data_IF_250564065659
#
_entry.id   IF_250564065659
#
_cell.length_a   1.000
_cell.length_b   1.000
_cell.length_c   1.000
_cell.angle_alpha   90.00
_cell.angle_beta   90.00
_cell.angle_gamma   90.00
#
_symmetry.space_group_name_H-M   'P 1'
#
loop_
_entity.id
_entity.type
_entity.pdbx_description
1 polymer ?
#
# COMPACT_ATOMS: atom_id res chain seq x y z
N UNK A 1 25.61 -3.62 23.35
CA UNK A 1 24.83 -2.72 22.11
C UNK A 1 24.34 -3.63 20.95
N UNK A 2 25.35 -4.51 20.29
CA UNK A 2 25.74 -4.91 18.74
C UNK A 2 24.32 -6.56 18.98
N UNK A 3 24.99 -6.77 19.92
CA UNK A 3 24.24 -8.08 20.85
C UNK A 3 22.55 -7.63 20.53
N UNK A 4 21.77 -6.74 21.16
CA UNK A 4 20.85 -5.97 21.82
C UNK A 4 20.02 -5.96 20.05
N UNK A 5 20.87 -5.31 19.46
CA UNK A 5 20.47 -4.84 18.02
C UNK A 5 19.90 -6.14 16.50
N UNK A 6 21.14 -7.13 17.00
CA UNK A 6 20.91 -7.89 15.99
C UNK A 6 19.47 -9.19 16.28
N UNK A 7 19.59 -9.68 17.72
CA UNK A 7 18.18 -9.88 18.10
C UNK A 7 16.93 -9.13 17.91
N UNK A 8 16.98 -7.77 17.77
CA UNK A 8 15.85 -7.38 17.49
C UNK A 8 15.98 -7.02 16.11
N UNK A 9 16.54 -7.61 15.47
CA UNK A 9 16.65 -7.70 13.86
C UNK A 9 15.76 -9.20 13.64
N UNK A 10 16.23 -10.37 14.34
CA UNK A 10 16.06 -11.52 14.37
C UNK A 10 14.06 -11.39 14.68
N UNK A 11 13.90 -10.58 15.44
CA UNK A 11 12.39 -10.20 15.85
C UNK A 11 11.35 -9.65 14.71
N UNK A 12 12.50 -9.16 13.97
CA UNK A 12 11.75 -8.17 13.46
C UNK A 12 11.41 -8.61 11.84
N UNK A 13 12.19 -9.30 11.15
CA UNK A 13 12.34 -10.35 10.13
C UNK A 13 11.31 -11.35 10.53
N UNK A 14 11.04 -12.11 11.65
CA UNK A 14 10.29 -13.08 11.86
C UNK A 14 8.23 -12.35 11.81
N UNK A 15 8.87 -10.81 12.55
CA UNK A 15 7.41 -10.03 12.09
C UNK A 15 7.03 -9.61 11.22
N UNK A 16 7.94 -9.54 10.29
CA UNK A 16 7.96 -8.94 8.93
C UNK A 16 7.21 -9.73 7.95
N UNK A 17 7.77 -10.98 7.75
CA UNK A 17 7.54 -12.20 7.22
C UNK A 17 6.16 -13.15 8.13
N UNK A 18 5.53 -12.27 8.77
CA UNK A 18 4.05 -13.16 9.50
C UNK A 18 2.82 -12.79 8.46
N UNK A 19 1.88 -13.39 7.91
CA UNK A 19 2.09 -15.06 8.36
C UNK A 19 3.18 -15.28 7.21
N UNK A 20 3.42 -16.76 7.32
CA UNK A 20 4.77 -17.13 6.53
C UNK A 20 4.35 -17.51 5.37
N UNK A 21 5.26 -16.74 4.75
CA UNK A 21 5.52 -16.67 2.93
C UNK A 21 5.67 -15.58 2.41
N UNK A 22 4.99 -14.36 3.31
CA UNK A 22 5.03 -12.71 3.52
C UNK A 22 6.34 -12.55 2.89
N UNK A 23 6.28 -11.53 1.27
CA UNK A 23 7.74 -11.02 0.83
C UNK A 23 7.56 -9.67 1.40
N UNK A 24 8.66 -8.94 1.54
CA UNK A 24 8.72 -7.66 2.18
C UNK A 24 9.68 -6.74 1.78
N UNK A 25 9.88 -5.34 1.96
CA UNK A 25 10.86 -4.64 1.30
C UNK A 25 12.17 -4.57 2.52
N UNK A 26 13.34 -3.79 1.87
CA UNK A 26 13.83 -3.66 3.06
C UNK A 26 13.36 -2.26 4.16
N UNK A 27 12.44 -1.21 3.41
CA UNK A 27 11.98 -0.36 4.26
C UNK A 27 11.20 -0.86 5.34
N UNK A 28 10.35 -1.34 4.99
CA UNK A 28 9.07 -2.45 6.17
C UNK A 28 10.19 -3.12 6.92
N UNK A 29 11.14 -3.84 6.78
CA UNK A 29 12.05 -4.39 7.97
C UNK A 29 12.64 -3.47 8.82
N UNK A 30 12.94 -2.47 8.09
CA UNK A 30 13.45 -1.33 9.05
C UNK A 30 12.44 -0.39 10.26
N UNK A 31 11.18 -0.40 9.66
CA UNK A 31 9.82 -0.05 10.20
C UNK A 31 9.71 -1.45 11.32
N UNK A 32 9.70 -2.34 11.20
CA UNK A 32 9.56 -3.12 11.77
C UNK A 32 10.39 -3.54 13.11
N UNK A 33 11.70 -3.72 12.79
CA UNK A 33 12.95 -2.75 13.58
C UNK A 33 12.32 -1.98 14.23
N UNK A 34 12.09 -0.73 14.44
CA UNK A 34 11.52 0.29 14.97
C UNK A 34 10.69 -0.15 16.30
N UNK A 35 9.66 -0.46 15.77
CA UNK A 35 8.27 -1.33 16.01
C UNK A 35 9.28 -2.23 17.33
N UNK A 36 10.30 -3.04 16.94
CA UNK A 36 10.76 -4.17 18.02
C UNK A 36 10.95 -2.96 19.15
N UNK A 37 11.90 -2.33 18.93
CA UNK A 37 12.88 -1.65 19.98
C UNK A 37 12.31 -0.43 20.46
N UNK A 38 11.19 -0.29 20.13
CA UNK A 38 9.94 0.63 20.98
C UNK A 38 8.41 -0.12 20.87
N UNK A 39 7.79 -0.69 21.30
CA UNK A 39 6.72 -1.31 21.52
C UNK A 39 5.73 -0.25 22.18
N UNK A 40 5.38 0.50 20.50
CA UNK A 40 4.93 1.77 20.64
C UNK A 40 2.76 1.04 21.33
N UNK A 41 2.81 0.36 20.94
CA UNK A 41 1.35 -0.21 21.32
C UNK A 41 1.08 -0.51 22.88
N UNK A 42 1.96 -0.94 23.75
CA UNK A 42 1.86 -0.60 24.34
C UNK A 42 1.94 0.20 25.37
N UNK A 43 2.13 1.90 24.54
CA UNK A 43 2.44 3.14 25.40
C UNK A 43 1.19 3.80 25.38
N UNK A 44 0.79 4.58 26.58
CA UNK A 44 -0.10 5.78 26.30
C UNK A 44 -0.86 6.48 25.09
N UNK A 45 -1.50 6.42 24.82
CA UNK A 45 -2.31 7.07 23.52
C UNK A 45 -2.26 8.55 23.86
N UNK A 46 -1.11 9.22 23.62
CA UNK A 46 -1.09 10.94 23.64
C UNK A 46 -1.22 11.33 22.17
N UNK A 47 -1.81 12.74 22.45
CA UNK A 47 -2.23 13.23 21.06
C UNK A 47 -0.73 14.28 20.94
N UNK A 48 -0.25 14.42 19.87
CA UNK A 48 0.08 13.96 18.46
C UNK A 48 1.32 12.97 19.11
N UNK A 49 0.74 11.47 19.11
CA UNK A 49 1.77 10.17 19.21
C UNK A 49 2.39 10.36 17.75
N UNK A 50 3.62 11.10 17.19
CA UNK A 50 4.76 10.99 16.57
C UNK A 50 5.81 10.74 16.58
N UNK A 51 6.57 9.95 16.73
CA UNK A 51 8.54 9.29 17.66
C UNK A 51 9.00 8.91 16.59
N UNK A 52 10.16 10.03 16.65
CA UNK A 52 11.06 9.73 15.93
C UNK A 52 11.72 8.15 16.13
N UNK A 53 12.18 7.33 14.91
CA UNK A 53 12.85 6.13 14.91
C UNK A 53 13.85 6.09 16.10
N UNK A 54 13.83 4.75 16.76
CA UNK A 54 14.91 5.07 17.85
C UNK A 54 16.21 4.40 16.79
N UNK A 55 16.13 3.79 16.12
CA UNK A 55 17.52 3.80 15.73
C UNK A 55 17.62 5.14 14.05
N UNK A 56 18.79 5.68 13.41
CA UNK A 56 19.13 5.67 12.37
C UNK A 56 18.91 4.50 11.53
N UNK A 57 18.83 5.16 9.69
CA UNK A 57 18.49 3.78 8.88
C UNK A 57 19.94 3.56 9.05
N UNK A 58 21.32 4.14 8.47
CA UNK A 58 22.41 4.19 8.47
C UNK A 58 22.88 2.45 9.33
N UNK A 59 22.11 2.47 11.05
CA UNK A 59 22.54 1.55 11.55
C UNK A 59 22.49 0.58 11.79
N UNK A 60 20.64 1.06 11.31
CA UNK A 60 20.13 -0.98 10.62
C UNK A 60 20.61 -1.13 9.30
N UNK A 61 21.09 -0.12 8.86
CA UNK A 61 21.34 -1.04 7.37
C UNK A 61 23.01 -1.81 7.49
N UNK A 62 23.72 -1.07 8.50
CA UNK A 62 25.18 -2.08 9.12
C UNK A 62 24.62 -3.15 9.73
N UNK A 63 23.39 -3.46 10.66
CA UNK A 63 23.10 -4.50 10.91
C UNK A 63 22.71 -5.55 10.27
N UNK A 64 21.98 -4.97 9.10
CA UNK A 64 21.52 -5.97 7.86
C UNK A 64 22.97 -6.27 7.02
N UNK A 65 23.68 -5.91 7.10
CA UNK A 65 24.91 -6.05 6.22
C UNK A 65 25.82 -7.24 7.04
N UNK A 66 25.81 -7.14 8.30
CA UNK A 66 26.24 -7.96 9.22
C UNK A 66 25.50 -9.29 9.21
N UNK A 67 24.51 -9.04 9.13
CA UNK A 67 23.72 -10.60 9.27
C UNK A 67 23.28 -11.27 8.36
N UNK A 68 24.22 -10.54 7.07
CA UNK A 68 23.70 -11.27 5.72
C UNK A 68 22.10 -10.90 4.98
N UNK A 69 22.27 -10.22 3.71
CA UNK A 69 21.00 -9.58 3.12
C UNK A 69 20.14 -10.96 2.39
N UNK A 70 20.74 -11.39 1.95
CA UNK A 70 20.61 -12.93 1.25
C UNK A 70 20.57 -14.00 1.71
N UNK A 71 20.97 -13.80 3.41
CA UNK A 71 20.52 -15.38 4.31
C UNK A 71 19.13 -14.20 4.82
N UNK A 72 18.40 -13.43 4.53
CA UNK A 72 16.98 -13.00 4.97
C UNK A 72 15.64 -13.71 4.39
N UNK A 73 14.88 -14.61 4.81
CA UNK A 73 14.04 -14.81 4.23
C UNK A 73 12.70 -14.11 3.94
N UNK A 74 12.85 -14.23 2.72
CA UNK A 74 11.06 -13.04 2.31
C UNK A 74 11.45 -12.06 2.27
N UNK A 75 12.86 -11.38 2.33
CA UNK A 75 13.34 -9.62 2.00
C UNK A 75 13.89 -9.66 0.54
N UNK A 76 13.06 -8.87 -0.14
CA UNK A 76 13.14 -8.75 -1.20
C UNK A 76 14.56 -7.57 -2.04
N UNK A 77 15.02 -8.07 -3.21
CA UNK A 77 16.03 -7.57 -3.90
C UNK A 77 16.03 -5.84 -3.45
N UNK A 78 16.75 -4.82 -3.34
CA UNK A 78 16.42 -3.25 -4.15
C UNK A 78 15.56 -3.29 -4.64
N UNK A 79 14.88 -2.45 -5.26
CA UNK A 79 14.01 -2.09 -6.35
C UNK A 79 15.06 -1.52 -7.05
N UNK A 80 14.99 -2.50 -8.64
CA UNK A 80 15.66 -2.18 -10.05
C UNK A 80 15.64 -0.34 -10.27
N UNK A 81 16.62 0.36 -10.70
CA UNK A 81 16.15 1.62 -11.20
C UNK A 81 14.93 1.33 -12.26
N UNK A 82 14.50 2.87 -13.05
CA UNK A 82 13.60 2.95 -13.83
C UNK A 82 13.87 2.26 -15.10
N UNK A 83 13.38 1.22 -15.33
CA UNK A 83 13.76 0.88 -16.97
C UNK A 83 13.05 1.73 -17.97
N UNK A 84 13.57 2.49 -18.78
CA UNK A 84 13.45 2.63 -20.29
C UNK A 84 13.06 1.44 -20.77
N UNK A 85 11.61 1.04 -20.74
CA UNK A 85 10.86 0.43 -21.34
C UNK A 85 11.65 -0.12 -22.57
N UNK A 86 12.38 -1.08 -23.18
CA UNK A 86 13.02 -1.56 -23.74
C UNK A 86 13.51 -3.01 -23.51
N UNK A 87 11.92 -3.57 -23.01
CA UNK A 87 11.75 -5.38 -22.57
C UNK A 87 11.13 -6.11 -23.89
N UNK A 88 10.88 -7.31 -23.91
CA UNK A 88 10.09 -7.90 -24.72
C UNK A 88 8.79 -7.45 -24.34
N UNK A 89 8.07 -7.26 -25.16
CA UNK A 89 6.30 -7.17 -25.28
C UNK A 89 5.89 -8.39 -25.02
N UNK A 90 4.64 -8.78 -24.32
CA UNK A 90 4.05 -9.57 -24.11
C UNK A 90 4.16 -10.78 -25.48
N UNK A 91 4.57 -11.79 -25.34
CA UNK A 91 4.59 -12.24 -26.93
C UNK A 91 2.87 -13.04 -27.11
N UNK A 92 2.13 -12.76 -25.96
CA UNK A 92 0.82 -12.62 -26.38
C UNK A 92 0.14 -11.43 -26.77
N UNK A 93 -0.25 -11.49 -27.79
CA UNK A 93 -1.03 -9.85 -28.28
C UNK A 93 -2.69 -9.76 -28.04
N UNK A 94 -3.03 -10.50 -27.39
CA UNK A 94 -4.73 -10.30 -27.16
C UNK A 94 -5.12 -9.75 -25.34
N UNK A 95 -3.85 -10.65 -24.73
CA UNK A 95 -3.94 -9.79 -23.35
C UNK A 95 -4.44 -8.48 -22.96
N UNK A 96 -3.88 -7.54 -24.03
CA UNK A 96 -4.41 -6.74 -23.92
C UNK A 96 -5.90 -6.21 -24.50
N UNK A 97 -7.01 -6.89 -25.45
CA UNK A 97 -8.04 -7.50 -25.81
C UNK A 97 -8.86 -7.01 -24.56
N UNK A 98 -8.77 -7.50 -23.50
CA UNK A 98 -9.53 -8.02 -22.10
C UNK A 98 -9.56 -6.29 -21.84
N UNK A 99 -10.46 -5.89 -20.97
CA UNK A 99 -11.01 -4.71 -20.58
C UNK A 99 -10.24 -4.75 -19.13
N UNK A 100 -9.51 -3.98 -18.42
CA UNK A 100 -8.89 -3.78 -17.00
C UNK A 100 -9.58 -3.02 -16.20
N UNK A 101 -10.26 -3.53 -15.24
CA UNK A 101 -11.17 -3.01 -14.44
C UNK A 101 -10.26 -2.18 -13.41
N UNK A 102 -9.25 -2.38 -13.09
CA UNK A 102 -8.62 -1.63 -11.97
C UNK A 102 -6.74 -1.78 -12.14
N UNK A 103 -6.20 -0.61 -11.56
CA UNK A 103 -4.73 -0.44 -11.86
C UNK A 103 -4.86 0.04 -10.30
N UNK A 104 -3.62 -0.46 -9.67
CA UNK A 104 -3.07 0.33 -9.13
C UNK A 104 -1.60 0.91 -9.06
N UNK A 105 -1.41 2.35 -8.24
CA UNK A 105 0.12 3.02 -9.01
C UNK A 105 0.22 3.53 -7.30
N UNK A 106 1.24 3.02 -6.95
CA UNK A 106 2.18 3.17 -6.00
C UNK A 106 3.36 4.28 -6.64
N UNK A 107 3.15 4.99 -5.08
CA UNK A 107 4.37 5.84 -4.84
C UNK A 107 5.76 5.73 -5.20
N UNK A 108 6.04 4.24 -4.64
CA UNK A 108 7.23 4.17 -4.30
C UNK A 108 7.55 2.34 -4.96
N UNK A 109 8.42 2.57 -6.05
CA UNK A 109 9.01 0.83 -6.37
C UNK A 109 8.99 -0.09 -5.99
N UNK A 110 9.49 0.41 -4.36
CA UNK A 110 9.98 -1.32 -3.65
C UNK A 110 8.43 -1.70 -3.06
N UNK A 111 7.74 -0.99 -2.87
CA UNK A 111 6.20 -1.09 -2.33
C UNK A 111 5.19 -2.03 -3.58
N UNK A 112 5.76 -1.07 -5.04
CA UNK A 112 5.02 -1.93 -5.74
C UNK A 112 5.49 -3.37 -6.26
N UNK A 113 7.02 -3.32 -6.43
CA UNK A 113 7.71 -4.75 -6.33
C UNK A 113 7.20 -5.86 -4.89
N UNK A 114 6.82 -5.52 -4.10
CA UNK A 114 6.62 -6.37 -3.20
C UNK A 114 5.29 -6.62 -2.99
N UNK A 115 4.22 -5.65 -3.83
CA UNK A 115 2.65 -6.43 -3.93
C UNK A 115 3.03 -7.35 -5.03
N UNK A 116 3.48 -7.14 -6.17
CA UNK A 116 3.57 -8.29 -7.34
C UNK A 116 4.53 -9.32 -6.79
N UNK A 117 5.59 -9.32 -5.85
CA UNK A 117 6.08 -10.74 -5.21
C UNK A 117 5.47 -11.31 -4.11
N UNK A 118 3.80 -10.83 -3.65
CA UNK A 118 2.68 -11.36 -2.76
C UNK A 118 1.36 -11.56 -3.93
N UNK A 119 2.03 -11.53 -5.14
CA UNK A 119 0.45 -12.01 -5.92
C UNK A 119 -0.51 -10.92 -6.11
N UNK A 120 -0.42 -9.76 -5.53
CA UNK A 120 -1.49 -9.13 -5.19
C UNK A 120 -2.31 -8.54 -6.67
N UNK A 121 -1.40 -8.46 -7.24
CA UNK A 121 -1.80 -8.00 -8.64
C UNK A 121 -2.54 -9.43 -9.53
N UNK A 122 -2.02 -10.67 -9.39
CA UNK A 122 -2.95 -11.71 -9.62
C UNK A 122 -4.36 -11.66 -9.20
N UNK A 123 -4.24 -11.39 -7.93
CA UNK A 123 -5.25 -11.98 -6.85
C UNK A 123 -6.89 -11.09 -7.64
N UNK A 124 -5.90 -9.54 -7.24
CA UNK A 124 -6.93 -7.88 -7.23
C UNK A 124 -7.22 -8.36 -9.00
N UNK A 125 -6.84 -9.06 -10.10
CA UNK A 125 -6.52 -9.12 -11.41
C UNK A 125 -6.34 -7.28 -11.48
N UNK A 126 -5.65 -6.80 -10.82
CA UNK A 126 -4.78 -5.67 -11.38
C UNK A 126 -3.39 -5.29 -11.32
N UNK A 127 -2.91 -4.83 -12.93
CA UNK A 127 -1.59 -4.37 -12.74
C UNK A 127 -1.14 -3.09 -12.01
N UNK A 128 0.04 -3.77 -11.71
CA UNK A 128 0.75 -3.14 -10.47
C UNK A 128 1.95 -1.57 -10.46
N UNK A 129 2.03 -0.64 -10.77
CA UNK A 129 2.96 -0.09 -11.65
C UNK A 129 3.76 0.84 -10.39
N UNK A 130 5.06 1.60 -10.40
CA UNK A 130 5.16 2.97 -9.67
C UNK A 130 4.87 4.16 -10.82
N UNK A 131 4.97 4.78 -9.78
CA UNK A 131 4.42 6.57 -10.42
C UNK A 131 6.03 7.17 -11.59
N UNK A 132 7.04 6.62 -11.20
CA UNK A 132 8.03 6.50 -11.69
C UNK A 132 8.05 5.99 -13.16
N UNK A 133 7.35 4.94 -13.71
CA UNK A 133 7.41 3.72 -14.72
C UNK A 133 6.15 4.62 -15.55
N UNK A 134 5.75 5.86 -15.40
CA UNK A 134 4.94 6.79 -16.05
C UNK A 134 5.14 7.78 -16.45
N UNK A 135 4.34 7.93 -18.13
CA UNK A 135 3.48 7.01 -18.68
C UNK A 135 3.97 5.61 -18.95
N UNK A 136 3.04 4.99 -19.03
CA UNK A 136 2.96 3.63 -19.10
C UNK A 136 2.96 3.06 -20.69
N UNK A 137 3.14 1.59 -21.06
CA UNK A 137 2.92 1.52 -22.06
C UNK A 137 1.55 1.64 -22.65
N UNK A 138 1.29 2.49 -23.98
CA UNK A 138 -0.22 3.15 -24.36
C UNK A 138 -1.57 2.06 -24.45
N UNK A 139 -0.97 0.59 -24.46
CA UNK A 139 -2.43 -0.28 -24.29
C UNK A 139 -3.13 -0.43 -23.07
N UNK A 140 -2.18 0.02 -21.78
CA UNK A 140 -2.89 -0.33 -20.33
C UNK A 140 -3.59 0.71 -20.27
N UNK A 141 -3.71 2.22 -20.73
CA UNK A 141 -4.64 2.97 -20.56
C UNK A 141 -5.96 2.51 -21.18
N UNK A 142 -5.50 2.50 -23.01
CA UNK A 142 -6.69 1.64 -23.93
C UNK A 142 -7.56 0.58 -23.15
N UNK A 143 -6.91 -0.40 -21.98
CA UNK A 143 -7.53 -1.83 -21.89
C UNK A 143 -8.55 -1.06 -20.56
N UNK A 144 -8.16 0.40 -19.56
CA UNK A 144 -9.12 0.69 -18.67
C UNK A 144 -10.00 1.33 -19.44
N UNK A 145 -10.09 2.01 -20.52
CA UNK A 145 -11.01 2.46 -21.39
C UNK A 145 -11.86 1.50 -21.35
N UNK A 146 -11.49 0.17 -22.22
CA UNK A 146 -12.85 -0.83 -22.42
C UNK A 146 -13.56 -1.26 -21.56
N UNK A 147 -12.92 -1.58 -20.10
CA UNK A 147 -13.35 -2.30 -18.96
C UNK A 147 -14.92 -1.48 -18.75
N UNK A 148 -14.63 -0.46 -18.76
CA UNK A 148 -16.67 0.28 -18.39
C UNK A 148 -16.62 1.04 -16.94
N UNK A 149 -15.77 2.05 -16.71
CA UNK A 149 -15.97 2.26 -14.98
C UNK A 149 -14.63 1.93 -14.55
N UNK A 150 -13.78 1.51 -14.88
CA UNK A 150 -12.42 1.11 -14.65
C UNK A 150 -11.74 2.45 -13.74
N UNK A 151 -11.00 2.06 -12.55
CA UNK A 151 -10.59 2.85 -11.43
C UNK A 151 -9.02 2.33 -11.20
N UNK A 152 -8.34 3.77 -11.21
CA UNK A 152 -6.61 3.80 -10.87
C UNK A 152 -6.78 4.38 -9.16
N UNK A 153 -6.11 3.24 -8.72
CA UNK A 153 -6.35 3.61 -7.57
C UNK A 153 -4.39 3.87 -7.12
N UNK A 154 -4.53 4.98 -6.11
CA UNK A 154 -3.34 5.58 -6.24
C UNK A 154 -2.54 5.36 -4.91
N UNK A 155 -1.61 4.66 -4.59
CA UNK A 155 -1.29 4.28 -3.08
C UNK A 155 -0.01 4.72 -2.82
N UNK A 156 0.04 6.17 -1.72
CA UNK A 156 1.21 7.27 -1.46
C UNK A 156 1.27 7.40 0.05
N UNK A 157 2.39 8.04 0.36
CA UNK A 157 2.90 8.34 1.61
C UNK A 157 1.96 9.30 2.11
N UNK A 158 2.23 9.49 3.82
CA UNK A 158 1.33 10.43 4.45
C UNK A 158 2.28 11.68 4.54
N UNK A 159 2.44 12.45 3.29
CA UNK A 159 3.10 13.77 3.27
C UNK A 159 2.81 14.62 2.15
N UNK A 160 2.92 15.77 2.04
CA UNK A 160 3.04 16.76 0.80
C UNK A 160 2.99 16.14 -0.19
N UNK A 161 4.17 15.40 -0.80
CA UNK A 161 4.00 14.98 -1.68
C UNK A 161 3.62 14.48 -2.02
N UNK A 162 3.19 13.26 -1.05
CA UNK A 162 2.39 12.18 -1.70
C UNK A 162 1.12 12.31 -1.94
N UNK A 163 0.40 12.94 -1.16
CA UNK A 163 -1.07 13.74 -1.34
C UNK A 163 -0.57 14.28 -2.53
N UNK A 164 -0.18 14.92 -3.51
CA UNK A 164 -0.03 15.51 -4.97
C UNK A 164 0.17 14.40 -5.93
N UNK A 165 0.37 13.51 -5.21
CA UNK A 165 0.17 12.19 -6.59
C UNK A 165 -0.24 11.56 -7.19
N UNK A 166 -1.94 11.86 -6.98
CA UNK A 166 -3.30 11.46 -7.37
C UNK A 166 -3.31 12.71 -8.33
N UNK A 167 -2.84 13.80 -8.23
CA UNK A 167 -2.72 14.73 -9.56
C UNK A 167 -2.08 14.44 -10.31
N UNK A 168 -0.92 14.09 -9.86
CA UNK A 168 0.53 13.99 -10.96
C UNK A 168 0.04 12.76 -11.84
N UNK A 169 -0.65 11.44 -10.97
CA UNK A 169 -0.69 10.34 -12.22
C UNK A 169 -1.98 10.55 -13.11
N UNK A 170 -2.94 11.55 -12.50
CA UNK A 170 -4.19 11.89 -13.39
C UNK A 170 -3.45 12.62 -14.87
N UNK A 171 -2.76 13.57 -14.09
CA UNK A 171 -1.90 14.27 -15.22
C UNK A 171 -0.89 13.56 -16.19
N UNK A 172 -0.20 12.64 -15.72
CA UNK A 172 0.61 11.72 -16.20
C UNK A 172 0.01 10.17 -16.97
N UNK A 173 -0.68 10.14 -16.77
CA UNK A 173 -1.88 9.10 -17.25
C UNK A 173 -2.71 9.18 -18.50
N UNK A 174 -3.10 10.26 -18.12
CA UNK A 174 -4.36 10.93 -18.92
C UNK A 174 -5.49 9.91 -19.51
N UNK A 175 -6.12 9.43 -17.95
CA UNK A 175 -6.86 8.62 -18.01
C UNK A 175 -8.08 8.93 -18.99
N UNK A 176 -8.53 7.56 -19.83
CA UNK A 176 -10.17 7.91 -20.46
C UNK A 176 -11.07 8.65 -19.90
N UNK A 177 -12.17 8.75 -20.61
CA UNK A 177 -13.76 8.79 -19.87
C UNK A 177 -13.69 8.00 -19.33
N UNK A 178 -14.91 8.74 -17.84
CA UNK A 178 -15.44 7.67 -17.37
C UNK A 178 -14.32 6.47 -16.47
N UNK A 179 -12.89 6.39 -16.47
CA UNK A 179 -12.03 6.09 -15.33
C UNK A 179 -11.66 6.98 -14.65
N UNK A 180 -11.86 6.26 -13.20
CA UNK A 180 -11.50 7.18 -11.55
C UNK A 180 -10.12 6.98 -11.43
N UNK A 181 -9.68 8.23 -10.78
CA UNK A 181 -8.68 8.10 -10.24
C UNK A 181 -8.99 8.26 -8.67
N UNK A 182 -8.97 7.38 -7.79
CA UNK A 182 -8.80 6.99 -6.61
C UNK A 182 -7.83 6.72 -5.61
N UNK A 183 -7.08 7.40 -4.55
CA UNK A 183 -6.51 7.97 -3.40
C UNK A 183 -6.69 7.07 -2.30
N UNK A 184 -5.78 5.72 -2.74
CA UNK A 184 -6.11 4.83 -1.70
C UNK A 184 -4.56 5.00 -0.58
N UNK A 185 -3.86 6.32 -0.60
CA UNK A 185 -2.46 6.32 0.10
C UNK A 185 -2.70 6.72 2.03
N UNK A 186 -1.82 7.29 2.52
CA UNK A 186 -2.07 7.02 3.78
C UNK A 186 -2.29 8.33 4.02
N UNK A 187 -3.10 8.73 5.00
CA UNK A 187 -3.43 10.05 5.38
C UNK A 187 -2.83 10.33 6.54
N UNK A 188 -2.57 11.84 6.96
CA UNK A 188 -1.85 12.69 8.07
C UNK A 188 -2.35 11.66 9.45
N UNK A 189 -3.93 11.59 9.76
CA UNK A 189 -5.14 10.99 10.30
C UNK A 189 -4.68 9.87 10.18
N UNK A 190 -4.83 8.98 9.31
CA UNK A 190 -4.78 7.46 9.19
C UNK A 190 -3.21 7.09 9.53
N UNK A 191 -2.61 7.75 10.09
CA UNK A 191 -0.76 7.46 9.86
C UNK A 191 -0.48 7.73 11.49
N UNK A 192 -1.00 8.49 12.29
CA UNK A 192 -1.54 9.02 13.89
C UNK A 192 -2.02 7.73 14.09
N UNK A 193 -3.70 7.32 13.84
CA UNK A 193 -4.12 6.61 14.20
C UNK A 193 -3.37 5.22 14.01
N UNK A 194 -2.76 4.81 13.32
CA UNK A 194 -1.81 3.28 13.38
C UNK A 194 -0.78 3.72 14.31
N UNK A 195 -0.24 4.52 14.66
CA UNK A 195 0.74 4.82 15.55
C UNK A 195 2.65 5.07 14.51
N UNK A 196 2.40 5.33 13.55
CA UNK A 196 3.59 4.58 12.38
C UNK A 196 4.67 5.82 12.42
N UNK A 197 5.76 5.08 12.53
CA UNK A 197 6.85 6.13 12.62
C UNK A 197 6.62 7.42 11.71
N UNK A 198 7.20 8.59 12.53
CA UNK A 198 7.08 9.11 10.97
C UNK A 198 8.69 9.93 11.14
N UNK A 199 8.98 10.52 9.87
CA UNK A 199 10.25 11.08 9.51
C UNK A 199 9.76 13.15 9.34
N UNK A 200 10.90 13.68 9.16
CA UNK A 200 10.63 14.93 9.65
C UNK A 200 11.74 15.23 8.41
N UNK A 201 11.10 16.21 7.17
CA UNK A 201 11.67 16.92 6.51
C UNK A 201 12.58 18.11 7.05
N UNK A 202 13.95 17.83 7.30
CA UNK A 202 14.93 19.51 7.56
C UNK A 202 14.30 20.27 6.78
N UNK A 203 13.48 20.33 6.08
CA UNK A 203 13.41 21.60 4.83
C UNK A 203 12.22 22.38 4.76
N UNK A 204 11.18 21.72 5.79
CA UNK A 204 9.92 22.23 5.51
C UNK A 204 9.20 22.97 5.56
N UNK A 205 8.70 23.75 4.14
CA UNK A 205 7.87 24.90 3.98
C UNK A 205 6.85 23.89 3.28
N UNK A 206 5.67 22.98 3.61
CA UNK A 206 4.84 22.05 3.51
C UNK A 206 3.56 22.50 4.16
N UNK A 207 2.43 22.03 3.43
CA UNK A 207 1.11 22.35 4.14
C UNK A 207 0.61 21.34 5.35
N UNK A 208 1.92 19.92 5.48
CA UNK A 208 1.92 19.20 7.16
C UNK A 208 2.43 20.22 8.04
N UNK A 209 1.70 20.64 9.23
CA UNK A 209 1.89 21.01 10.28
C UNK A 209 3.19 20.01 10.87
N UNK A 210 4.46 21.10 10.57
CA UNK A 210 5.76 20.98 11.09
C UNK A 210 6.56 19.70 10.28
N UNK A 211 6.68 19.92 8.82
CA UNK A 211 7.26 18.77 7.99
C UNK A 211 7.03 17.15 8.06
N UNK A 212 6.24 16.67 8.95
CA UNK A 212 6.40 15.32 9.29
C UNK A 212 5.85 14.69 7.84
N UNK A 213 6.53 13.29 7.85
CA UNK A 213 5.49 12.61 6.83
C UNK A 213 5.64 10.71 7.23
N UNK A 214 4.92 10.44 7.24
CA UNK A 214 5.07 8.62 7.51
C UNK A 214 4.80 7.94 5.96
N UNK A 215 5.82 6.88 5.74
CA UNK A 215 5.48 6.39 4.89
C UNK A 215 4.86 4.44 4.89
N UNK A 216 4.29 4.46 3.32
CA UNK A 216 3.88 3.50 3.45
C UNK A 216 4.15 2.43 3.85
N UNK A 217 5.36 2.07 3.67
CA UNK A 217 6.65 1.05 4.71
C UNK A 217 6.45 1.04 5.59
N UNK A 218 6.16 1.94 6.56
CA UNK A 218 5.66 1.87 8.03
C UNK A 218 4.66 0.44 8.39
N UNK A 219 4.03 0.71 7.34
CA UNK A 219 2.59 -0.31 7.41
C UNK A 219 3.22 -1.84 7.25
N UNK A 220 2.44 -2.46 8.43
CA UNK A 220 3.28 -4.28 8.10
C UNK A 220 2.63 -4.64 7.04
N UNK A 221 3.83 -5.28 6.02
CA UNK A 221 3.24 -6.24 4.70
C UNK A 221 2.07 -6.56 4.63
N UNK A 222 1.68 -7.98 5.58
CA UNK A 222 0.82 -8.20 5.86
C UNK A 222 -1.13 -7.58 6.32
N UNK A 223 -0.37 -6.33 6.93
CA UNK A 223 -1.47 -5.73 7.12
C UNK A 223 -2.38 -4.68 5.81
N UNK A 224 -0.65 -4.46 5.04
CA UNK A 224 -1.04 -3.84 3.99
C UNK A 224 -1.65 -4.56 2.31
N UNK A 225 -1.06 -5.66 2.75
CA UNK A 225 -2.10 -6.54 1.97
C UNK A 225 -3.65 -6.71 1.65
N UNK A 226 -3.60 -6.99 3.28
CA UNK A 226 -5.22 -7.57 3.31
C UNK A 226 -6.23 -6.21 3.25
N UNK A 227 -5.35 -5.15 3.05
CA UNK A 227 -6.05 -3.87 3.68
C UNK A 227 -6.52 -3.23 1.64
N UNK A 228 -5.52 -3.53 1.64
CA UNK A 228 -5.61 -3.30 0.22
C UNK A 228 -6.17 -3.95 -1.09
N UNK A 229 -6.28 -5.74 -0.82
CA UNK A 229 -6.98 -6.67 -1.42
C UNK A 229 -8.56 -6.50 -1.05
N UNK A 230 -8.92 -5.90 0.22
CA UNK A 230 -10.03 -5.50 0.44
C UNK A 230 -10.92 -4.19 0.04
N UNK A 231 -9.82 -3.32 -0.13
CA UNK A 231 -10.66 -2.22 -0.72
C UNK A 231 -10.41 -2.09 -2.24
N UNK A 232 -9.67 -2.84 -2.92
CA UNK A 232 -10.00 -2.94 -4.24
C UNK A 232 -10.85 -3.87 -4.62
N UNK A 233 -11.58 -4.45 -3.82
CA UNK A 233 -12.47 -5.63 -4.30
C UNK A 233 -13.58 -4.93 -3.61
N UNK A 234 -13.76 -4.10 -2.61
CA UNK A 234 -15.11 -3.48 -2.19
C UNK A 234 -15.43 -2.50 -3.15
N UNK A 235 -14.43 -1.67 -3.77
CA UNK A 235 -14.56 -0.51 -5.00
C UNK A 235 -15.50 -1.37 -6.46
N UNK A 236 -15.63 -2.69 -6.57
CA UNK A 236 -16.26 -2.61 -7.33
C UNK A 236 -17.31 -2.91 -8.29
N UNK A 237 -17.40 -2.07 -9.11
CA UNK A 237 -18.94 -1.33 -9.53
C UNK A 237 -20.04 -2.51 -9.74
N UNK A 238 -19.74 -4.12 -9.92
CA UNK A 238 -20.80 -4.89 -10.05
C UNK A 238 -21.32 -5.49 -8.89
N UNK A 239 -20.33 -5.36 -7.61
CA UNK A 239 -20.85 -4.99 -5.87
C UNK A 239 -21.72 -4.53 -5.63
N UNK A 240 -22.08 -3.13 -6.37
CA UNK A 240 -22.81 -2.11 -6.06
C UNK A 240 -24.44 -2.60 -6.24
N UNK A 241 -25.22 -3.53 -5.82
CA UNK A 241 -26.09 -3.48 -5.87
C UNK A 241 -26.41 -3.05 -4.48
N UNK A 242 -27.37 -2.46 -3.86
CA UNK A 242 -27.73 -1.29 -2.76
C UNK A 242 -28.34 -2.41 -1.68
N UNK A 243 -27.21 -2.67 -1.18
CA UNK A 243 -27.95 -4.08 0.01
C UNK A 243 -27.43 -3.09 1.42
N UNK A 244 -27.22 -1.81 1.66
CA UNK A 244 -27.57 -1.25 3.04
C UNK A 244 -28.75 -0.64 3.09
N UNK A 245 -29.18 0.07 2.08
CA UNK A 245 -30.80 0.49 2.17
C UNK A 245 -31.73 -0.41 1.95
N UNK A 246 -31.89 -1.45 1.28
CA UNK A 246 -33.07 -1.95 0.96
C UNK A 246 -33.28 -3.46 2.51
N UNK A 247 -32.33 -3.60 3.28
CA UNK A 247 -32.51 -4.12 4.29
C UNK A 247 -32.93 -3.72 5.61
N UNK A 248 -32.22 -2.26 5.55
CA UNK A 248 -33.02 -1.34 6.38
C UNK A 248 -35.09 -0.72 5.83
N UNK A 249 -34.99 -1.10 4.54
CA UNK A 249 -36.50 -1.18 4.00
C UNK A 249 -37.10 -2.08 4.04
N UNK A 250 -37.01 -3.27 4.60
CA UNK A 250 -37.15 -5.13 4.90
C UNK A 250 -37.46 -4.74 5.67
N UNK A 251 -36.36 -4.34 6.56
CA UNK A 251 -36.82 -4.75 8.36
C UNK A 251 -38.01 -3.39 8.94
N UNK A 252 -38.23 -2.59 7.99
CA UNK A 252 -39.40 -1.48 8.30
C UNK A 252 -40.60 -2.14 7.75
N UNK A 253 -40.64 -3.12 6.69
CA UNK A 253 -42.06 -3.45 6.27
C UNK A 253 -42.14 -4.92 6.92
N UNK A 254 -41.27 -5.49 7.63
CA UNK A 254 -41.99 -6.52 8.55
C UNK A 254 -42.13 -6.01 9.94
N UNK A 255 -43.05 -5.60 10.04
CA UNK A 255 -43.93 -5.46 11.24
C UNK A 255 -43.98 -6.87 12.18
N UNK A 256 -43.98 -6.48 13.29
CA UNK A 256 -44.25 -7.35 14.36
C UNK A 256 -45.82 -7.83 14.60
N UNK A 257 -45.99 -9.11 14.93
CA UNK A 257 -46.86 -9.79 15.47
C UNK A 257 -47.62 -10.95 14.16
N UNK A 258 -48.11 -11.96 14.12
CA UNK A 258 -48.72 -12.88 15.03
C UNK A 258 -48.08 -13.51 15.33
N UNK A 259 -48.03 -14.91 16.69
CA UNK A 259 -47.74 -16.30 16.83
C UNK A 259 -49.02 -17.36 16.38
N UNK A 260 -48.84 -18.97 16.01
CA UNK A 260 -49.57 -19.36 15.16
C UNK A 260 -50.63 -19.93 15.91
N UNK A 261 -51.69 -20.30 15.38
CA UNK A 261 -52.62 -21.72 15.91
C UNK A 261 -52.13 -23.09 15.22
N UNK A 262 -51.70 -24.10 15.89
CA UNK A 262 -52.50 -25.31 16.24
C UNK A 262 -51.62 -25.90 17.15
#
# INVERSE_FOLDING_TARGET
MIRALDRALDVAIRRAGTPAGVRFTERQLYYEMCRVLRPLHAAPRLPPFTLPPPIRYGTFRAALARRGREQVPGLLPPAAPPHTTTGPVSTEPDLFDYGLPRMLICQHRAIASMLRANDLHMEAASPILAVDDLPPDPRLPAALGRAGGATVYVLHDAGATGMAIPRLVRRRLAPPDGVRVVPLGLSPRQAASLHLTTLHLTTGRGPSPGGRFAEVAAVRPARLLRTLHRLMREDDPADHAPRFRDELRKARDTGFMTQPPS
#
